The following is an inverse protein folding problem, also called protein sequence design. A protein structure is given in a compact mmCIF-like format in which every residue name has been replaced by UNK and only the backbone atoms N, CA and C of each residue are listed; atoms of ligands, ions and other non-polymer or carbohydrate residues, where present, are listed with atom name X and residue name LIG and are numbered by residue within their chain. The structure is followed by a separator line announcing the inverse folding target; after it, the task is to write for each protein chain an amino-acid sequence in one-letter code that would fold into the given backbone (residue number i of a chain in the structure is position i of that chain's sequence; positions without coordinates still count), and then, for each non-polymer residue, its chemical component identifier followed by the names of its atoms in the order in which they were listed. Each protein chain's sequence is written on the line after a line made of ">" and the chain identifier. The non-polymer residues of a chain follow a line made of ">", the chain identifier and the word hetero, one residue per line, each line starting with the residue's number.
data_IF_353013942501
#
_entry.id   IF_353013942501
#
_cell.length_a   1.000
_cell.length_b   1.000
_cell.length_c   1.000
_cell.angle_alpha   90.00
_cell.angle_beta   90.00
_cell.angle_gamma   90.00
#
_symmetry.space_group_name_H-M   'P 1'
#
loop_
_entity.id
_entity.type
_entity.pdbx_description
1 polymer ?
#
# COMPACT_ATOMS: atom_id res chain seq x y z
N UNK A 1 -3.80 -4.22 17.86
CA UNK A 1 -3.77 -4.82 16.68
C UNK A 1 -2.11 -5.13 16.03
N UNK A 2 -1.76 -3.81 15.62
CA UNK A 2 0.06 -3.84 14.92
C UNK A 2 0.85 -4.50 15.65
N UNK A 3 0.58 -5.54 17.01
CA UNK A 3 1.80 -6.17 17.53
C UNK A 3 1.55 -7.73 17.08
N UNK A 4 0.60 -8.22 16.91
CA UNK A 4 0.71 -9.62 15.90
C UNK A 4 1.65 -9.86 14.75
N UNK A 5 2.28 -8.63 14.29
CA UNK A 5 2.30 -8.34 12.87
C UNK A 5 3.83 -8.54 12.87
N UNK A 6 4.02 -9.88 12.29
CA UNK A 6 5.85 -10.30 12.26
C UNK A 6 6.31 -10.60 10.88
N UNK A 7 7.06 -10.04 10.14
CA UNK A 7 7.52 -10.34 9.09
C UNK A 7 8.07 -12.20 9.44
N UNK A 8 7.58 -12.61 7.61
CA UNK A 8 8.13 -13.90 7.39
C UNK A 8 8.90 -13.39 5.99
N UNK A 9 9.67 -14.32 5.75
CA UNK A 9 10.06 -14.26 4.23
C UNK A 9 9.42 -14.24 2.90
N UNK A 10 7.96 -14.62 3.02
CA UNK A 10 7.10 -14.87 2.02
C UNK A 10 6.56 -13.71 1.75
N UNK A 11 5.93 -12.64 3.00
CA UNK A 11 5.11 -11.65 3.32
C UNK A 11 6.30 -10.35 4.24
N UNK A 12 6.53 -9.60 3.13
CA UNK A 12 7.53 -8.18 3.62
C UNK A 12 6.73 -6.89 3.85
N UNK A 13 6.01 -6.60 3.01
CA UNK A 13 4.70 -6.01 3.51
C UNK A 13 3.43 -6.32 3.50
N UNK A 14 2.26 -5.79 4.17
CA UNK A 14 1.41 -5.67 4.46
C UNK A 14 1.02 -3.97 3.73
N UNK A 15 -0.32 -4.01 2.84
CA UNK A 15 -0.56 -2.97 2.47
C UNK A 15 -2.07 -2.57 2.47
N UNK A 16 -2.99 -1.80 2.91
CA UNK A 16 -4.08 -1.24 3.24
C UNK A 16 -3.99 -0.53 1.67
N UNK A 17 -5.22 -0.77 1.06
CA UNK A 17 -5.35 -0.25 -0.31
C UNK A 17 -6.19 0.98 -0.09
N UNK A 18 -6.89 2.40 -0.50
CA UNK A 18 -7.68 2.80 -0.36
C UNK A 18 -9.19 2.02 -0.09
N UNK A 19 -9.69 1.40 -0.55
CA UNK A 19 -11.14 0.84 -0.19
C UNK A 19 -10.78 0.33 0.88
N UNK A 20 -10.04 -0.78 1.21
CA UNK A 20 -9.75 -1.00 2.63
C UNK A 20 -9.83 0.04 3.76
N UNK A 21 -8.82 1.16 3.36
CA UNK A 21 -8.57 2.09 3.98
C UNK A 21 -10.04 2.93 4.55
N UNK A 22 -11.02 2.71 3.23
CA UNK A 22 -11.65 3.90 3.83
C UNK A 22 -13.32 2.63 4.65
N UNK A 23 -13.37 1.23 4.64
CA UNK A 23 -14.15 0.41 5.53
C UNK A 23 -13.54 0.73 6.93
N UNK A 24 -12.22 0.58 6.79
CA UNK A 24 -11.77 1.14 8.24
C UNK A 24 -11.93 2.54 8.97
N UNK A 25 -11.51 3.42 8.43
CA UNK A 25 -11.20 4.78 8.88
C UNK A 25 -12.72 5.55 8.57
N UNK A 26 -13.35 5.78 7.37
CA UNK A 26 -14.36 6.45 6.58
C UNK A 26 -15.52 6.02 7.26
N UNK A 27 -16.14 4.62 6.76
CA UNK A 27 -17.33 3.77 6.97
C UNK A 27 -17.24 3.18 8.37
N UNK A 28 -16.02 2.98 8.71
CA UNK A 28 -16.26 2.39 10.58
C UNK A 28 -17.08 0.83 10.14
N UNK A 29 -16.56 0.09 9.38
CA UNK A 29 -17.57 -1.29 8.85
C UNK A 29 -17.00 -2.49 8.95
N UNK A 30 -15.48 -2.46 8.18
CA UNK A 30 -14.68 -3.39 8.62
C UNK A 30 -14.31 -3.28 10.08
N UNK A 31 -15.19 -4.22 10.89
CA UNK A 31 -15.05 -5.08 12.04
C UNK A 31 -15.17 -6.24 12.32
N UNK A 32 -13.83 -6.88 12.71
CA UNK A 32 -14.07 -8.27 12.98
C UNK A 32 -13.60 -8.71 14.33
N UNK A 33 -14.33 -9.50 14.72
CA UNK A 33 -14.09 -10.58 15.77
C UNK A 33 -13.14 -11.46 15.86
N UNK A 34 -12.24 -11.36 16.78
CA UNK A 34 -10.97 -12.21 16.88
C UNK A 34 -11.27 -13.43 18.12
N UNK A 35 -11.49 -14.80 17.70
CA UNK A 35 -11.96 -15.45 18.99
C UNK A 35 -10.97 -15.85 19.52
N UNK A 36 -9.57 -16.04 19.14
CA UNK A 36 -8.64 -16.71 19.55
C UNK A 36 -7.98 -15.31 21.26
N UNK A 37 -7.41 -16.30 22.04
CA UNK A 37 -6.86 -15.07 22.79
C UNK A 37 -5.58 -14.38 22.42
N UNK A 38 -4.84 -15.29 21.70
CA UNK A 38 -3.42 -14.89 20.85
C UNK A 38 -3.70 -14.62 19.79
N UNK A 39 -4.52 -13.59 19.08
CA UNK A 39 -4.33 -13.99 17.61
C UNK A 39 -3.14 -13.71 16.89
N UNK A 40 -3.24 -14.27 15.75
CA UNK A 40 -1.82 -14.04 14.90
C UNK A 40 -2.49 -13.21 14.05
N UNK A 41 -1.36 -13.03 12.36
CA UNK A 41 -1.50 -12.21 11.40
C UNK A 41 -2.93 -12.76 10.37
N UNK A 42 -2.35 -14.34 10.82
CA UNK A 42 -3.27 -15.16 9.54
C UNK A 42 -4.56 -14.84 10.17
N UNK A 43 -4.63 -14.86 11.62
CA UNK A 43 -6.36 -15.06 11.90
C UNK A 43 -6.96 -13.85 11.75
N UNK A 44 -6.09 -12.22 11.82
CA UNK A 44 -7.12 -11.24 11.84
C UNK A 44 -7.12 -11.02 10.52
N UNK A 45 -6.34 -11.67 9.16
CA UNK A 45 -6.75 -11.52 7.71
C UNK A 45 -8.09 -12.51 7.66
N UNK A 46 -7.80 -13.90 8.11
CA UNK A 46 -9.10 -14.40 7.87
C UNK A 46 -10.48 -14.39 8.43
N UNK A 47 -10.33 -13.31 9.76
CA UNK A 47 -11.38 -12.55 10.39
C UNK A 47 -12.05 -11.48 9.40
N UNK A 48 -10.99 -10.76 8.97
CA UNK A 48 -11.57 -9.88 8.36
C UNK A 48 -12.27 -9.78 6.88
N UNK A 49 -11.70 -10.93 6.41
CA UNK A 49 -11.78 -11.46 4.95
C UNK A 49 -13.45 -12.39 4.47
N UNK A 50 -13.85 -12.89 6.27
CA UNK A 50 -15.08 -13.81 6.22
C UNK A 50 -16.33 -12.64 6.76
N UNK A 51 -15.12 -11.48 7.63
CA UNK A 51 -16.44 -10.83 8.17
C UNK A 51 -17.21 -9.92 7.46
N UNK A 52 -16.13 -9.03 7.00
CA UNK A 52 -15.97 -7.90 5.91
C UNK A 52 -16.26 -8.24 4.47
N UNK A 53 -16.08 -6.90 3.81
CA UNK A 53 -15.58 -6.43 2.62
C UNK A 53 -14.12 -6.71 1.95
N UNK A 54 -13.41 -6.57 3.31
CA UNK A 54 -11.84 -6.76 2.97
C UNK A 54 -11.80 -8.33 2.24
N UNK A 55 -10.73 -7.90 1.01
CA UNK A 55 -10.23 -8.59 0.48
C UNK A 55 -8.70 -9.45 0.89
N UNK A 56 -7.99 -10.01 0.83
CA UNK A 56 -6.45 -10.21 0.39
C UNK A 56 -6.20 -10.93 -0.81
N UNK A 57 -5.31 -10.15 -1.34
CA UNK A 57 -4.42 -10.90 -2.49
C UNK A 57 -2.57 -10.71 -1.89
N UNK A 58 -2.01 -11.54 -2.12
CA UNK A 58 -1.13 -11.77 -2.24
C UNK A 58 -0.28 -11.42 -3.49
N UNK A 59 0.54 -10.15 -3.64
CA UNK A 59 1.69 -10.16 -4.51
C UNK A 59 2.91 -9.84 -4.07
N UNK A 60 3.91 -10.72 -4.26
CA UNK A 60 4.57 -11.31 -3.48
C UNK A 60 5.75 -10.28 -4.08
N UNK A 61 6.37 -8.89 -2.74
CA UNK A 61 6.54 -9.81 -1.12
C UNK A 61 4.86 -9.19 -0.85
N UNK A 62 4.07 -8.35 -1.32
CA UNK A 62 3.56 -7.82 -0.93
C UNK A 62 1.90 -8.45 -0.48
N UNK A 63 1.12 -8.16 0.66
CA UNK A 63 -0.07 -8.84 1.10
C UNK A 63 -0.93 -7.48 0.97
N UNK A 64 -1.66 -7.36 -0.27
CA UNK A 64 -2.78 -6.03 -0.20
C UNK A 64 -3.53 -6.58 0.76
N UNK A 65 -4.41 -5.63 1.19
CA UNK A 65 -5.79 -5.54 2.50
C UNK A 65 -6.56 -4.97 1.15
N UNK A 66 -7.68 -5.05 0.91
CA UNK A 66 -8.27 -4.25 -0.42
C UNK A 66 -9.71 -4.52 -0.36
N UNK A 67 -10.20 -3.93 -1.15
CA UNK A 67 -11.83 -3.97 -1.65
C UNK A 67 -12.20 -4.30 -2.83
N UNK A 68 -13.30 -4.49 -3.87
CA UNK A 68 -13.83 -4.68 -5.31
C UNK A 68 -13.09 -3.83 -6.11
N UNK A 69 -13.41 -2.73 -5.87
CA UNK A 69 -12.77 -1.49 -6.18
C UNK A 69 -11.97 -1.55 -6.26
N UNK A 70 -10.79 -1.50 -5.92
CA UNK A 70 -9.34 -1.54 -6.02
C UNK A 70 -8.40 -2.46 -6.92
N UNK A 71 -8.16 -1.59 -7.88
CA UNK A 71 -6.72 -1.94 -8.59
C UNK A 71 -6.25 -2.61 -8.33
N UNK A 72 -5.85 -4.35 -8.10
CA UNK A 72 -4.39 -4.76 -7.52
C UNK A 72 -3.18 -4.83 -8.45
N UNK A 73 -3.40 -5.27 -9.84
CA UNK A 73 -2.25 -4.56 -10.37
C UNK A 73 -1.59 -3.47 -10.36
N UNK A 74 -0.45 -2.83 -10.24
CA UNK A 74 -0.10 -2.19 -10.08
C UNK A 74 -0.19 -1.16 -12.29
N UNK A 75 -0.04 0.14 -12.02
CA UNK A 75 0.89 0.70 -13.31
C UNK A 75 1.79 0.70 -13.10
N UNK A 76 3.31 0.29 -13.84
CA UNK A 76 4.10 1.15 -13.45
C UNK A 76 4.80 1.12 -15.00
N UNK A 77 4.86 2.85 -15.70
CA UNK A 77 5.97 2.47 -16.49
C UNK A 77 7.35 2.43 -16.57
N UNK A 78 8.67 1.92 -17.64
CA UNK A 78 9.48 2.34 -17.10
C UNK A 78 10.19 2.87 -18.25
N UNK A 79 10.58 4.18 -18.45
CA UNK A 79 10.99 5.09 -19.41
C UNK A 79 12.66 5.34 -19.16
N UNK A 80 13.28 4.96 -17.79
CA UNK A 80 14.31 4.60 -18.01
C UNK A 80 15.25 3.38 -16.89
N UNK A 81 15.73 2.49 -17.92
CA UNK A 81 16.14 0.72 -17.25
C UNK A 81 17.23 1.12 -16.17
N UNK A 82 18.59 1.69 -16.65
CA UNK A 82 19.09 1.60 -15.75
C UNK A 82 19.05 2.47 -14.24
N UNK A 83 17.90 3.46 -13.69
CA UNK A 83 17.07 3.54 -12.75
C UNK A 83 16.03 2.70 -12.20
N UNK A 84 15.85 1.97 -12.77
CA UNK A 84 14.82 0.82 -12.32
C UNK A 84 15.62 -0.30 -11.89
N UNK A 85 16.07 -0.40 -12.37
CA UNK A 85 17.56 -1.51 -11.57
C UNK A 85 18.02 -1.46 -10.65
N UNK A 86 18.93 -0.17 -10.55
CA UNK A 86 19.00 0.69 -9.55
C UNK A 86 18.05 0.31 -8.24
N UNK A 87 16.70 0.89 -8.46
CA UNK A 87 15.59 0.83 -7.61
C UNK A 87 15.33 -0.76 -7.03
N UNK A 88 15.43 -1.48 -7.75
CA UNK A 88 15.39 -3.04 -7.11
C UNK A 88 16.78 -3.74 -6.25
N UNK A 89 17.77 -2.88 -6.33
CA UNK A 89 18.71 -3.03 -5.50
C UNK A 89 18.99 -2.36 -4.85
N UNK A 90 18.19 -1.47 -4.59
CA UNK A 90 18.14 -0.49 -3.50
C UNK A 90 17.49 -0.66 -2.03
N UNK A 91 18.05 -0.76 -1.21
CA UNK A 91 17.70 -1.22 0.27
C UNK A 91 16.75 -0.01 0.65
N UNK A 92 15.63 -0.50 0.89
CA UNK A 92 14.40 0.66 1.91
C UNK A 92 14.90 0.58 3.27
N UNK A 93 14.16 1.42 3.71
CA UNK A 93 14.30 1.85 5.26
C UNK A 93 13.68 -0.34 5.89
N UNK A 94 14.72 -0.99 7.10
CA UNK A 94 14.59 -1.98 7.30
C UNK A 94 13.37 -2.41 7.84
N UNK A 95 12.36 -1.51 8.53
CA UNK A 95 11.12 -1.51 9.07
C UNK A 95 10.41 -0.45 9.03
N UNK A 96 9.14 -0.09 8.26
CA UNK A 96 8.44 0.94 7.99
C UNK A 96 7.20 0.41 8.60
N UNK A 97 6.27 1.38 9.54
CA UNK A 97 5.05 1.33 9.75
C UNK A 97 4.47 2.66 9.57
N UNK A 98 3.78 2.88 8.24
CA UNK A 98 2.83 3.92 8.43
C UNK A 98 1.92 3.81 8.12
N UNK A 99 0.65 4.65 9.34
CA UNK A 99 -0.34 4.55 9.56
C UNK A 99 -1.48 5.70 9.36
N UNK A 100 -1.92 5.97 8.19
CA UNK A 100 -2.45 7.24 7.44
C UNK A 100 -1.46 8.46 7.64
N UNK A 101 -0.66 8.42 6.51
CA UNK A 101 0.54 9.14 6.42
C UNK A 101 0.15 9.95 5.01
N UNK A 102 0.35 11.41 5.15
CA UNK A 102 -0.01 12.03 3.44
C UNK A 102 1.59 11.93 2.99
N UNK A 103 1.11 12.23 1.10
CA UNK A 103 2.46 12.62 0.95
C UNK A 103 3.40 13.21 1.25
N UNK A 104 3.47 14.09 1.85
CA UNK A 104 3.82 15.11 2.90
C UNK A 104 4.51 14.35 3.79
N UNK A 105 4.82 13.39 4.12
CA UNK A 105 5.47 12.78 4.55
C UNK A 105 6.30 11.77 4.30
N UNK A 106 5.48 10.88 3.10
CA UNK A 106 6.15 9.88 2.46
C UNK A 106 7.25 10.56 1.46
N UNK A 107 7.17 11.01 0.84
CA UNK A 107 8.03 11.81 -0.24
C UNK A 107 9.46 11.49 0.56
N UNK A 108 9.99 12.61 1.38
CA UNK A 108 10.50 12.39 2.31
C UNK A 108 11.54 11.42 2.14
N UNK A 109 10.89 10.68 3.07
CA UNK A 109 11.42 8.91 3.23
C UNK A 109 11.92 8.46 2.10
N UNK A 110 11.35 8.82 0.68
CA UNK A 110 11.56 8.22 -0.28
C UNK A 110 12.91 8.94 -0.80
N UNK A 111 12.85 10.34 -0.62
CA UNK A 111 14.28 11.13 -1.75
C UNK A 111 15.43 11.04 -0.90
N UNK A 112 15.42 10.71 1.10
CA UNK A 112 16.64 10.28 1.38
C UNK A 112 17.55 9.54 2.03
N UNK A 113 16.38 8.17 0.85
CA UNK A 113 16.34 6.71 0.78
C UNK A 113 17.14 6.13 -0.28
N UNK A 114 16.72 6.67 -1.47
CA UNK A 114 16.45 5.69 -2.51
C UNK A 114 17.26 6.90 -3.39
N UNK A 115 17.50 8.14 -3.22
CA UNK A 115 18.44 9.31 -3.63
C UNK A 115 17.66 9.63 -5.43
N UNK A 116 16.72 9.58 -5.33
CA UNK A 116 16.21 10.14 -6.70
C UNK A 116 15.34 11.35 -6.36
N UNK A 117 14.95 12.07 -7.27
CA UNK A 117 13.55 13.04 -7.36
C UNK A 117 12.37 12.54 -7.50
N UNK A 118 11.40 12.56 -6.55
CA UNK A 118 10.18 11.80 -6.44
C UNK A 118 8.94 13.05 -6.75
N UNK A 119 8.11 13.29 -7.89
CA UNK A 119 6.88 14.00 -7.76
C UNK A 119 5.76 13.32 -7.81
N UNK A 120 5.04 14.20 -7.61
CA UNK A 120 4.60 15.50 -7.51
C UNK A 120 5.87 15.72 -6.39
N UNK A 121 5.94 17.26 -6.48
CA UNK A 121 6.63 17.94 -5.21
C UNK A 121 5.67 17.78 -3.75
N UNK A 122 6.29 17.44 -2.55
CA UNK A 122 5.25 18.41 -1.44
C UNK A 122 4.66 19.44 -1.27
N UNK A 123 3.71 19.77 -0.90
CA UNK A 123 2.78 20.88 -1.03
C UNK A 123 2.56 21.26 -1.83
N UNK A 124 2.37 20.66 -3.55
CA UNK A 124 1.71 20.94 -4.64
C UNK A 124 0.22 20.57 -4.85
N UNK A 125 -0.44 20.87 -5.43
CA UNK A 125 -1.90 20.53 -5.54
C UNK A 125 -1.92 18.75 -6.44
N UNK A 126 -0.97 18.69 -7.16
CA UNK A 126 -0.95 17.76 -7.91
C UNK A 126 -0.44 16.57 -6.86
N UNK A 127 0.10 16.75 -5.10
CA UNK A 127 0.04 15.66 -4.42
C UNK A 127 -1.27 15.27 -4.02
N UNK A 128 -2.35 15.73 -4.21
CA UNK A 128 -3.45 15.63 -3.26
C UNK A 128 -4.47 14.50 -3.61
N UNK A 129 -4.02 13.91 -5.13
CA UNK A 129 -4.57 12.97 -5.40
C UNK A 129 -4.22 11.35 -4.23
N UNK A 130 -3.11 11.61 -3.29
CA UNK A 130 -2.79 10.51 -2.62
C UNK A 130 -3.55 10.05 -1.59
N UNK A 131 -3.97 8.93 -1.77
CA UNK A 131 -4.73 8.48 -0.51
C UNK A 131 -3.57 8.89 0.81
N UNK A 132 -4.18 8.57 2.02
CA UNK A 132 -3.45 8.25 2.82
C UNK A 132 -2.23 6.75 3.30
N UNK A 133 -1.53 6.87 3.29
CA UNK A 133 -0.88 5.45 3.20
C UNK A 133 -0.68 4.80 4.21
N UNK A 134 -1.05 3.76 4.83
CA UNK A 134 -1.94 2.92 5.54
C UNK A 134 -1.08 1.61 5.24
N UNK A 135 0.06 1.62 5.53
CA UNK A 135 1.10 -0.09 5.10
C UNK A 135 2.32 -0.27 6.07
N UNK A 136 2.79 -1.84 6.16
CA UNK A 136 3.86 -2.01 6.99
C UNK A 136 4.97 -2.40 6.05
N UNK A 137 6.20 -2.40 6.44
CA UNK A 137 7.07 -3.16 5.59
C UNK A 137 8.33 -3.32 6.20
N UNK A 138 9.06 -4.50 5.74
CA UNK A 138 10.22 -5.11 6.40
C UNK A 138 11.33 -5.44 5.65
N UNK A 139 12.52 -4.76 5.28
CA UNK A 139 13.38 -4.79 4.17
C UNK A 139 13.11 -4.99 3.20
N UNK A 140 12.00 -4.14 2.76
CA UNK A 140 11.72 -4.12 1.39
C UNK A 140 12.88 -3.36 0.33
N UNK A 141 12.63 -4.03 -0.54
CA UNK A 141 13.77 -2.92 -1.91
C UNK A 141 13.36 -1.64 -2.15
N UNK A 142 14.04 -0.91 -2.55
CA UNK A 142 13.04 0.50 -3.14
C UNK A 142 12.15 0.51 -4.36
N UNK A 143 12.32 -0.56 -5.08
CA UNK A 143 10.99 -1.21 -6.13
C UNK A 143 9.74 -1.66 -5.67
N UNK A 144 10.06 -2.88 -4.28
CA UNK A 144 8.78 -3.24 -3.57
C UNK A 144 7.81 -1.96 -2.61
N UNK A 145 9.03 -0.79 -2.35
CA UNK A 145 8.57 -0.19 -1.22
C UNK A 145 7.60 1.04 -2.18
N UNK A 146 8.00 1.37 -3.57
CA UNK A 146 7.73 2.10 -4.75
C UNK A 146 5.98 1.63 -4.83
N UNK A 147 6.21 -0.10 -5.35
CA UNK A 147 4.74 -0.63 -5.54
C UNK A 147 3.78 -0.58 -4.21
N UNK A 148 4.04 -0.40 -2.66
CA UNK A 148 3.56 -0.49 -1.58
C UNK A 148 2.80 1.18 -1.40
N UNK A 149 3.97 1.97 -1.75
CA UNK A 149 3.64 3.53 -1.77
C UNK A 149 2.50 3.62 -2.79
N UNK A 150 2.42 2.93 -4.16
CA UNK A 150 1.60 3.43 -5.18
C UNK A 150 0.27 2.32 -4.60
N UNK A 151 0.34 1.23 -4.13
CA UNK A 151 -0.51 0.89 -3.80
C UNK A 151 -1.50 1.17 -3.05
N UNK A 152 -0.56 1.79 -1.73
CA UNK A 152 -1.75 2.68 -0.53
C UNK A 152 -2.01 3.91 -1.07
N UNK A 153 -1.46 4.44 -1.91
CA UNK A 153 -2.00 6.02 -2.47
C UNK A 153 -2.52 5.98 -3.83
N UNK A 154 -3.15 5.10 -4.04
CA UNK A 154 -3.68 5.08 -5.19
C UNK A 154 -3.17 5.65 -6.97
N UNK A 155 -2.27 5.49 -6.58
CA UNK A 155 -0.80 5.73 -7.68
C UNK A 155 -0.37 4.89 -8.80
N UNK A 156 -0.40 5.19 -10.05
CA UNK A 156 0.86 4.81 -10.72
C UNK A 156 2.00 5.29 -10.76
N UNK A 157 3.31 4.68 -10.90
CA UNK A 157 4.56 5.57 -11.19
C UNK A 157 5.05 5.24 -12.37
N UNK A 158 5.81 6.22 -12.86
CA UNK A 158 6.61 5.93 -13.91
C UNK A 158 8.18 6.42 -13.33
N UNK A 159 9.03 5.12 -14.01
CA UNK A 159 10.48 5.56 -13.52
C UNK A 159 11.54 6.08 -14.86
N UNK A 160 12.06 7.51 -14.37
CA UNK A 160 12.23 8.50 -15.77
C UNK A 160 14.00 8.44 -15.09
N UNK A 161 14.57 8.65 -15.71
CA UNK A 161 16.06 9.47 -15.39
C UNK A 161 16.02 9.91 -14.40
N UNK A 162 16.65 9.33 -13.16
CA UNK A 162 17.17 10.69 -12.05
C UNK A 162 15.49 10.77 -11.06
N UNK A 163 14.61 10.34 -11.70
CA UNK A 163 13.33 10.50 -10.88
C UNK A 163 12.20 9.44 -11.25
N UNK A 164 11.31 9.85 -10.24
CA UNK A 164 10.26 8.57 -10.11
C UNK A 164 8.67 9.47 -10.13
N UNK A 165 7.62 9.56 -11.04
CA UNK A 165 6.38 10.58 -11.42
C UNK A 165 5.59 9.36 -10.41
N UNK A 166 4.93 9.83 -9.48
CA UNK A 166 3.38 9.16 -9.33
C UNK A 166 2.37 10.30 -9.88
N UNK A 167 1.32 9.45 -10.39
CA UNK A 167 0.25 9.91 -10.77
C UNK A 167 -1.13 9.61 -9.96
N UNK A 168 -2.62 9.77 -10.28
CA UNK A 168 -3.56 9.03 -10.10
C UNK A 168 -4.02 8.11 -10.89
N UNK A 169 -4.37 6.64 -10.08
CA UNK A 169 -4.70 5.55 -10.59
C UNK A 169 -6.00 5.70 -10.86
N UNK A 170 -6.65 6.26 -11.99
CA UNK A 170 -8.50 6.69 -12.01
C UNK A 170 -9.05 4.87 -12.42
N UNK A 171 -8.44 3.72 -12.30
CA UNK A 171 -9.39 2.69 -12.86
C UNK A 171 -9.82 2.32 -11.41
N UNK A 172 -11.18 1.93 -11.70
CA UNK A 172 -12.37 1.37 -10.31
C UNK A 172 -12.82 0.10 -11.13
N UNK A 173 -12.94 -1.06 -10.36
CA UNK A 173 -12.99 -2.40 -10.86
C UNK A 173 -14.24 -2.62 -10.60
N UNK A 174 -14.83 -2.04 -9.36
CA UNK A 174 -16.22 -2.37 -9.09
C UNK A 174 -17.29 -1.28 -8.58
N UNK A 175 -18.37 -1.08 -8.79
CA UNK A 175 -18.82 -0.07 -8.22
C UNK A 175 -19.28 -0.45 -6.45
N UNK A 176 -19.29 0.73 -5.56
CA UNK A 176 -19.43 0.13 -4.27
C UNK A 176 -20.84 -0.63 -3.97
N UNK A 177 -20.13 -1.81 -3.23
CA UNK A 177 -21.94 -2.06 -2.80
C UNK A 177 -22.08 -2.15 -1.31
N UNK A 178 -23.02 -0.83 -1.04
CA UNK A 178 -23.02 -0.23 0.06
C UNK A 178 -24.24 -0.70 0.89
N UNK A 179 -25.28 -1.66 0.27
CA UNK A 179 -25.82 -2.23 0.80
C UNK A 179 -25.69 -3.96 1.05
N UNK A 180 -24.49 -4.66 0.63
CA UNK A 180 -25.07 -6.39 0.99
C UNK A 180 -23.56 -6.89 2.47
N UNK A 181 -23.84 -6.70 3.28
CA UNK A 181 -23.06 -7.59 4.59
C UNK A 181 -23.22 -8.93 3.95
N UNK A 182 -21.93 -10.18 4.08
CA UNK A 182 -21.91 -11.49 4.43
C UNK A 182 -22.64 -11.00 5.79
N UNK A 183 -24.32 -12.49 6.19
CA UNK A 183 -24.68 -12.31 7.28
C UNK A 183 -23.56 -13.56 8.22
#
# INVERSE_FOLDING_TARGET
>A
MLRAFQSNQTVRGLVFMPGATDEFYMFRRAKAGLTNPVPSLLDAVIALTNQTLIRATFRPPLLLLHTDEDPVEPIIQIEHEPTAEKLQHARFVPHVLYNDRDWDFIQPVLWQKLKLDFHPWRYTQDSWHFYRHSFAGWNLSGWEALQAVAAAGKSRFTVRKGSVVFECDTRIRAVPKLEAFPK
#
